data_IF_020679027894
#
_entry.id   IF_020679027894
#
_cell.length_a   1.000
_cell.length_b   1.000
_cell.length_c   1.000
_cell.angle_alpha   90.00
_cell.angle_beta   90.00
_cell.angle_gamma   90.00
#
_symmetry.space_group_name_H-M   'P 1'
#
loop_
_entity.id
_entity.type
_entity.pdbx_description
1 polymer ?
#
# COMPACT_ATOMS: atom_id res chain seq x y z
N UNK A 1 5.52 -3.39 3.18
CA UNK A 1 6.07 -2.15 4.27
C UNK A 1 5.44 -1.05 3.57
N UNK A 2 5.26 -0.08 4.21
CA UNK A 2 4.69 1.40 3.88
C UNK A 2 5.74 2.57 4.34
N UNK A 3 5.84 3.17 3.76
CA UNK A 3 6.74 4.42 4.22
C UNK A 3 6.21 6.00 3.97
N UNK A 4 6.12 6.87 4.53
CA UNK A 4 5.95 7.80 4.12
C UNK A 4 7.31 8.79 3.97
N UNK A 5 7.24 9.46 2.39
CA UNK A 5 8.35 10.28 2.20
C UNK A 5 8.48 11.77 2.54
N UNK A 6 9.25 12.58 2.89
CA UNK A 6 9.63 13.44 2.24
C UNK A 6 9.70 14.52 1.23
N UNK A 7 9.82 15.79 1.01
CA UNK A 7 9.65 15.78 -0.40
C UNK A 7 11.13 15.77 -1.37
N UNK A 8 12.21 15.58 -0.46
CA UNK A 8 13.24 15.69 -0.72
C UNK A 8 13.76 13.89 -1.03
N UNK A 9 13.42 13.19 -0.54
CA UNK A 9 13.12 11.14 -0.84
C UNK A 9 12.13 11.32 -1.50
N UNK A 10 11.07 11.67 -1.88
CA UNK A 10 9.76 11.73 -3.18
C UNK A 10 10.91 12.33 -4.71
N UNK A 11 11.38 13.32 -4.08
CA UNK A 11 12.38 13.67 -5.69
C UNK A 11 13.19 12.76 -6.21
N UNK A 12 13.89 12.24 -4.82
CA UNK A 12 15.11 11.01 -5.03
C UNK A 12 14.76 10.20 -5.71
N UNK A 13 13.39 9.37 -5.10
CA UNK A 13 12.58 8.44 -5.33
C UNK A 13 12.43 8.59 -6.98
N UNK A 14 11.65 9.75 -7.38
CA UNK A 14 11.47 10.13 -9.26
C UNK A 14 12.77 9.87 -9.92
N UNK A 15 13.84 10.64 -9.24
CA UNK A 15 14.91 10.59 -9.93
C UNK A 15 15.82 9.38 -10.38
N UNK A 16 15.41 8.18 -9.72
CA UNK A 16 16.02 6.97 -9.99
C UNK A 16 15.80 6.41 -11.46
N UNK A 17 16.72 5.90 -11.87
CA UNK A 17 16.83 5.18 -13.59
C UNK A 17 16.92 3.88 -13.90
N UNK A 18 17.34 3.10 -12.46
CA UNK A 18 17.01 1.94 -12.95
C UNK A 18 16.66 0.98 -11.72
N UNK A 19 16.48 -0.37 -11.45
CA UNK A 19 16.06 -1.09 -10.33
C UNK A 19 17.07 -1.15 -9.09
N UNK A 20 18.59 -0.98 -9.66
CA UNK A 20 19.26 -1.05 -8.42
C UNK A 20 19.27 0.51 -7.66
N UNK A 21 19.28 1.42 -8.25
CA UNK A 21 18.62 2.70 -7.64
C UNK A 21 17.73 2.49 -7.10
N UNK A 22 16.64 2.14 -7.14
CA UNK A 22 15.30 1.96 -6.11
C UNK A 22 15.50 1.14 -5.52
N UNK A 23 16.12 -0.13 -5.66
CA UNK A 23 16.77 -1.02 -4.51
C UNK A 23 17.78 -0.28 -3.23
N UNK A 24 18.47 0.61 -3.60
CA UNK A 24 19.59 1.47 -3.02
C UNK A 24 18.36 2.25 -2.40
N UNK A 25 17.88 3.38 -2.84
CA UNK A 25 16.44 3.85 -2.00
C UNK A 25 15.96 3.76 -0.65
N UNK A 26 15.10 2.35 -1.62
CA UNK A 26 14.32 1.52 -0.23
C UNK A 26 15.45 0.93 0.62
N UNK A 27 16.74 0.46 0.65
CA UNK A 27 17.28 0.25 1.31
C UNK A 27 17.55 1.52 2.41
N UNK A 28 17.70 2.56 2.09
CA UNK A 28 17.88 3.51 3.04
C UNK A 28 16.83 4.03 3.64
N UNK A 29 15.72 3.91 3.67
CA UNK A 29 14.50 3.73 4.46
C UNK A 29 14.52 2.72 5.39
N UNK A 30 14.24 1.49 4.90
CA UNK A 30 14.38 0.48 6.20
C UNK A 30 15.86 0.44 7.01
N UNK A 31 17.23 0.91 6.28
CA UNK A 31 18.24 1.49 7.43
C UNK A 31 17.81 2.28 8.34
N UNK A 32 16.65 3.30 7.86
CA UNK A 32 16.79 4.59 9.03
C UNK A 32 15.69 4.00 9.99
N UNK A 33 15.02 3.34 9.56
CA UNK A 33 13.53 2.84 10.69
C UNK A 33 12.67 4.14 11.45
N UNK A 34 12.76 4.40 10.70
CA UNK A 34 11.38 5.65 11.47
C UNK A 34 10.45 5.64 11.62
N UNK A 35 10.03 5.00 12.72
CA UNK A 35 8.29 4.26 13.50
C UNK A 35 7.41 5.59 12.96
N UNK A 36 7.87 6.69 13.19
CA UNK A 36 6.82 7.37 13.02
C UNK A 36 6.40 7.82 11.43
N UNK A 37 7.01 7.14 10.40
CA UNK A 37 6.91 7.34 9.15
C UNK A 37 6.63 5.89 8.53
N UNK A 38 6.66 5.18 8.66
CA UNK A 38 6.30 3.38 8.45
C UNK A 38 5.38 2.78 9.22
N UNK A 39 4.82 1.81 8.28
CA UNK A 39 3.94 0.96 8.67
C UNK A 39 3.73 0.14 8.18
N UNK A 40 3.95 -1.64 8.95
CA UNK A 40 4.14 -2.59 8.63
C UNK A 40 2.53 -3.14 8.10
N UNK A 41 2.08 -4.14 6.87
CA UNK A 41 1.35 -4.73 6.56
C UNK A 41 0.78 -6.10 6.74
N UNK A 42 2.59 -6.40 7.04
CA UNK A 42 2.48 -7.76 6.82
C UNK A 42 2.48 -8.92 5.88
N UNK A 43 1.68 -9.98 5.96
CA UNK A 43 0.97 -10.97 4.85
C UNK A 43 -0.63 -10.18 4.36
N UNK A 44 -1.44 -9.30 5.09
CA UNK A 44 -2.40 -8.70 4.90
C UNK A 44 -2.81 -8.02 3.69
N UNK A 45 -1.29 -7.08 3.16
CA UNK A 45 -1.26 -6.25 2.01
C UNK A 45 -2.13 -6.80 0.54
N UNK A 46 -2.04 -7.98 0.71
CA UNK A 46 -2.42 -8.66 -0.60
C UNK A 46 -4.11 -9.20 -0.20
N UNK A 47 -4.88 -9.17 0.93
CA UNK A 47 -5.99 -9.34 1.03
C UNK A 47 -6.77 -7.79 0.79
N UNK A 48 -6.21 -7.31 1.81
CA UNK A 48 -6.25 -5.22 1.65
C UNK A 48 -6.25 -4.55 0.50
N UNK A 49 -5.19 -5.11 -0.78
CA UNK A 49 -5.19 -4.80 -1.63
C UNK A 49 -6.82 -5.16 -2.61
N UNK A 50 -7.21 -6.47 -2.59
CA UNK A 50 -8.40 -6.94 -3.58
C UNK A 50 -9.43 -6.48 -2.77
N UNK A 51 -9.62 -6.19 -1.30
CA UNK A 51 -10.90 -6.02 -1.13
C UNK A 51 -10.92 -4.35 -1.26
N UNK A 52 -10.20 -3.59 -1.32
CA UNK A 52 -9.94 -2.03 -1.18
C UNK A 52 -10.06 -1.71 -3.20
N UNK A 53 -9.66 -2.66 -3.70
CA UNK A 53 -9.79 -2.66 -5.64
C UNK A 53 -11.07 -3.60 -6.12
N UNK A 54 -11.21 -4.50 -7.04
CA UNK A 54 -11.53 -4.74 -7.79
C UNK A 54 -11.82 -6.36 -7.47
N UNK A 55 -11.04 -7.12 -6.44
CA UNK A 55 -11.00 -8.45 -5.82
C UNK A 55 -9.98 -9.30 -6.50
N UNK A 56 -8.92 -8.98 -7.26
CA UNK A 56 -8.11 -9.69 -7.81
C UNK A 56 -6.30 -8.84 -7.67
N UNK A 57 -5.87 -9.30 -7.74
CA UNK A 57 -4.30 -9.21 -7.55
C UNK A 57 -3.68 -8.31 -8.52
N UNK A 58 -3.79 -7.49 -8.54
CA UNK A 58 -3.19 -5.99 -9.75
C UNK A 58 -2.52 -5.17 -9.62
N UNK A 59 -0.84 -4.86 -10.32
CA UNK A 59 0.20 -3.66 -10.31
C UNK A 59 -0.61 -2.54 -11.15
N UNK A 60 -0.19 -1.58 -10.59
CA UNK A 60 -0.51 -0.29 -11.46
C UNK A 60 -1.91 0.46 -10.91
N UNK A 61 -1.72 1.37 -11.75
CA UNK A 61 -3.08 2.34 -11.18
C UNK A 61 -4.23 1.68 -12.60
N UNK A 62 -5.15 1.48 -11.88
CA UNK A 62 -6.55 0.86 -12.30
C UNK A 62 -7.50 2.12 -12.41
N UNK A 63 -8.16 2.40 -13.11
CA UNK A 63 -9.55 3.09 -13.38
C UNK A 63 -10.84 3.40 -12.30
N UNK A 64 -10.35 2.64 -10.88
CA UNK A 64 -10.63 2.71 -9.74
C UNK A 64 -11.32 4.02 -9.13
N UNK A 65 -11.10 3.79 -7.76
CA UNK A 65 -11.25 5.60 -6.82
C UNK A 65 -9.90 5.43 -6.42
N UNK A 66 -10.07 6.44 -5.39
CA UNK A 66 -9.00 6.58 -4.61
C UNK A 66 -8.43 4.99 -3.41
N UNK A 67 -9.27 4.48 -3.08
CA UNK A 67 -8.80 3.16 -2.34
C UNK A 67 -8.04 2.44 -3.44
N UNK A 68 -7.91 2.24 -5.00
CA UNK A 68 -7.14 0.89 -5.32
C UNK A 68 -5.82 1.45 -4.98
N UNK A 69 -5.41 3.08 -5.17
CA UNK A 69 -3.97 3.52 -4.84
C UNK A 69 -3.51 3.15 -3.40
N UNK A 70 -4.61 2.63 -2.61
CA UNK A 70 -3.73 2.60 -1.30
C UNK A 70 -2.07 1.48 -0.87
N UNK A 71 -2.19 0.43 -2.02
CA UNK A 71 -1.91 -0.61 -1.56
C UNK A 71 -0.86 -0.74 -2.81
N UNK A 72 -1.08 -1.07 -3.76
CA UNK A 72 -0.48 -1.37 -5.33
C UNK A 72 -0.77 -0.02 -6.33
N UNK A 73 -1.73 0.72 -6.25
CA UNK A 73 -1.93 0.97 -7.39
C UNK A 73 -1.64 2.37 -7.36
N UNK A 74 -0.08 2.98 -6.75
CA UNK A 74 0.74 4.08 -7.46
C UNK A 74 1.16 4.13 -8.45
N UNK A 75 2.15 4.89 -8.85
CA UNK A 75 3.74 4.68 -10.04
C UNK A 75 3.81 3.28 -9.46
N UNK A 76 4.62 3.08 -10.17
CA UNK A 76 5.42 1.81 -10.09
C UNK A 76 6.95 1.90 -10.85
N UNK A 77 8.16 1.81 -9.69
CA UNK A 77 9.31 2.63 -9.62
C UNK A 77 10.48 1.05 -9.97
N UNK A 78 9.91 -0.20 -9.94
CA UNK A 78 10.61 -1.05 -10.30
C UNK A 78 10.16 -1.97 -11.18
N UNK A 79 10.97 -3.04 -12.21
CA UNK A 79 10.77 -3.12 -13.33
C UNK A 79 10.62 -5.17 -12.96
N UNK A 80 11.48 -5.40 -12.37
CA UNK A 80 11.89 -6.71 -12.10
C UNK A 80 10.31 -7.15 -11.34
N UNK A 81 10.37 -9.12 -11.34
CA UNK A 81 9.12 -9.62 -10.83
C UNK A 81 9.46 -9.62 -9.50
N UNK A 82 10.38 -9.61 -9.05
CA UNK A 82 10.67 -10.33 -7.35
C UNK A 82 10.60 -9.16 -5.96
N UNK A 83 10.11 -7.82 -6.81
CA UNK A 83 9.98 -6.76 -5.96
C UNK A 83 9.08 -5.75 -6.46
N UNK A 84 8.02 -5.63 -5.41
CA UNK A 84 7.47 -4.25 -6.12
C UNK A 84 7.42 -2.99 -5.14
N UNK A 85 7.63 -1.60 -5.90
CA UNK A 85 7.52 -0.32 -5.41
C UNK A 85 6.55 0.53 -5.84
N UNK A 86 5.43 0.38 -5.37
CA UNK A 86 4.43 1.61 -5.92
C UNK A 86 4.07 2.57 -4.86
N UNK A 87 3.89 3.74 -5.67
CA UNK A 87 4.19 4.67 -5.22
C UNK A 87 2.95 6.03 -5.22
N UNK A 88 2.04 6.59 -4.28
CA UNK A 88 1.34 7.22 -3.85
C UNK A 88 1.88 8.44 -4.11
N UNK A 89 1.42 10.14 -4.80
CA UNK A 89 1.64 10.69 -4.43
C UNK A 89 1.48 11.39 -3.62
N UNK A 90 2.27 13.03 -3.05
CA UNK A 90 1.27 13.35 -2.08
C UNK A 90 0.15 14.20 -2.27
N UNK A 91 -0.12 14.18 -3.50
CA UNK A 91 -1.65 15.01 -4.10
C UNK A 91 -2.55 14.20 -3.76
N UNK A 92 -2.65 12.78 -4.43
CA UNK A 92 -3.68 11.74 -3.81
C UNK A 92 -3.27 10.95 -2.88
N UNK A 93 -2.72 11.36 -1.97
CA UNK A 93 -2.30 10.44 -0.33
C UNK A 93 -3.40 11.58 0.59
N UNK A 94 -3.75 12.41 0.34
CA UNK A 94 -5.13 13.18 0.88
C UNK A 94 -6.38 12.38 0.41
N UNK A 95 -6.92 12.19 -0.62
CA UNK A 95 -7.97 11.56 -1.65
C UNK A 95 -7.93 10.17 -0.69
N UNK A 96 -6.89 9.05 -0.59
CA UNK A 96 -6.69 7.56 -0.47
C UNK A 96 -7.06 7.70 1.47
N UNK A 97 -6.63 8.57 2.02
CA UNK A 97 -6.50 8.96 3.07
C UNK A 97 -8.27 9.06 3.86
N UNK A 98 -9.05 10.28 3.03
CA UNK A 98 -10.67 10.31 2.72
C UNK A 98 -11.33 8.65 2.50
N UNK A 99 -10.46 8.36 1.71
CA UNK A 99 -11.10 6.66 1.29
C UNK A 99 -11.52 6.01 2.11
N UNK A 100 -9.96 6.13 2.88
CA UNK A 100 -9.88 4.51 3.86
C UNK A 100 -10.74 4.85 4.86
N UNK A 101 -11.06 6.49 5.07
CA UNK A 101 -11.97 6.44 6.41
C UNK A 101 -13.15 6.24 6.63
N UNK A 102 -13.69 6.01 5.22
CA UNK A 102 -15.36 5.68 5.28
C UNK A 102 -15.37 4.04 4.94
N UNK A 103 -13.78 3.80 5.45
CA UNK A 103 -14.37 1.99 4.78
C UNK A 103 -14.52 1.61 6.56
N UNK A 104 -15.98 0.77 6.32
CA UNK A 104 -16.29 -0.37 7.53
C UNK A 104 -15.76 -1.27 7.70
N UNK A 105 -15.55 -2.17 8.99
CA UNK A 105 -15.40 -3.42 8.72
C UNK A 105 -16.73 -4.48 7.87
N UNK A 106 -17.90 -4.29 8.14
CA UNK A 106 -18.79 -4.56 7.45
C UNK A 106 -18.83 -4.78 5.98
N UNK A 107 -18.30 -3.57 4.96
CA UNK A 107 -17.97 -3.44 4.09
C UNK A 107 -17.09 -3.71 3.97
N UNK A 108 -15.70 -3.57 4.14
CA UNK A 108 -14.44 -4.78 4.11
C UNK A 108 -15.01 -6.03 3.92
N UNK A 109 -15.87 -6.85 5.02
CA UNK A 109 -16.17 -8.27 5.08
C UNK A 109 -16.66 -8.71 3.98
N UNK A 110 -17.44 -8.00 3.35
CA UNK A 110 -18.15 -8.24 2.46
C UNK A 110 -17.46 -8.20 0.92
N UNK A 111 -16.57 -7.19 0.62
CA UNK A 111 -15.60 -7.73 -0.16
C UNK A 111 -14.06 -8.84 -0.11
N UNK A 112 -14.18 -8.98 1.39
CA UNK A 112 -13.17 -10.27 1.59
C UNK A 112 -13.88 -11.27 1.36
N UNK A 113 -15.74 -11.66 1.50
CA UNK A 113 -16.15 -12.46 1.41
C UNK A 113 -16.37 -12.91 -0.23
N UNK A 114 -16.10 -11.94 -0.90
CA UNK A 114 -15.65 -11.99 -2.65
C UNK A 114 -14.61 -12.52 -3.33
N UNK A 115 -13.54 -12.38 -2.50
CA UNK A 115 -11.91 -12.76 -3.00
C UNK A 115 -12.41 -14.26 -3.11
N UNK A 116 -11.76 -14.81 -5.01
CA UNK A 116 -11.71 -15.78 -5.07
C UNK A 116 -10.56 -16.27 -4.85
N UNK A 117 -11.04 -18.24 -3.98
CA UNK A 117 -10.02 -18.77 -2.73
C UNK A 117 -9.17 -19.79 -3.87
N UNK A 118 -9.60 -19.64 -5.27
CA UNK A 118 -8.76 -19.91 -6.21
C UNK A 118 -7.11 -18.86 -6.55
N UNK A 119 -8.12 -18.12 -6.61
CA UNK A 119 -6.44 -16.80 -7.05
C UNK A 119 -5.74 -16.64 -5.68
N UNK A 120 -6.11 -16.38 -4.30
CA UNK A 120 -5.74 -16.24 -3.03
C UNK A 120 -4.80 -16.95 -2.49
N UNK A 121 -3.41 -16.67 -1.99
CA UNK A 121 -2.70 -17.57 -1.96
C UNK A 121 -2.71 -17.77 -0.33
N UNK A 122 -3.65 -17.18 0.24
CA UNK A 122 -3.98 -17.28 1.56
C UNK A 122 -4.89 -18.21 2.40
N UNK A 123 -5.67 -18.07 3.36
CA UNK A 123 -6.60 -19.35 3.75
C UNK A 123 -7.90 -17.85 4.21
N UNK A 124 -8.77 -18.34 3.26
CA UNK A 124 -10.20 -17.23 3.42
C UNK A 124 -10.96 -17.99 5.01
N UNK A 125 -10.70 -17.29 5.86
CA UNK A 125 -11.37 -17.43 7.29
C UNK A 125 -11.93 -16.58 8.15
N UNK A 126 -11.97 -16.53 9.02
CA UNK A 126 -12.38 -15.34 10.06
C UNK A 126 -10.73 -15.12 10.71
N UNK A 127 -10.08 -15.86 10.64
CA UNK A 127 -8.19 -15.25 11.43
C UNK A 127 -8.18 -14.27 10.37
N UNK A 128 -8.27 -14.70 9.01
CA UNK A 128 -7.35 -13.88 8.11
C UNK A 128 -8.48 -12.71 7.95
N UNK A 129 -9.03 -12.35 7.78
CA UNK A 129 -10.25 -11.64 7.65
C UNK A 129 -9.81 -10.63 9.10
N UNK A 130 -9.46 -11.05 10.44
CA UNK A 130 -9.23 -10.12 11.52
C UNK A 130 -8.40 -9.52 11.50
N UNK A 131 -7.42 -10.68 10.85
CA UNK A 131 -5.76 -10.10 10.93
C UNK A 131 -5.62 -8.93 9.36
N UNK A 132 -6.25 -8.79 8.54
CA UNK A 132 -6.62 -7.94 7.02
C UNK A 132 -7.31 -7.14 7.98
N UNK A 133 -8.03 -7.26 8.58
CA UNK A 133 -9.14 -5.76 9.27
C UNK A 133 -8.42 -4.36 10.28
N UNK A 134 -7.42 -5.49 11.04
CA UNK A 134 -6.33 -4.92 12.01
C UNK A 134 -5.34 -4.44 11.51
N UNK A 135 -4.65 -5.18 10.28
CA UNK A 135 -3.16 -4.34 9.56
C UNK A 135 -4.07 -2.83 8.66
N UNK A 136 -5.13 -3.23 8.47
CA UNK A 136 -6.17 -1.69 7.50
C UNK A 136 -6.64 -0.80 8.54
N UNK A 137 -6.63 -0.79 9.57
CA UNK A 137 -6.44 0.22 10.66
C UNK A 137 -5.23 0.92 10.85
N UNK A 138 -4.39 0.08 10.45
CA UNK A 138 -2.92 0.94 10.94
C UNK A 138 -2.85 1.84 9.61
N UNK A 139 -2.90 0.78 8.18
CA UNK A 139 -2.83 1.88 7.29
C UNK A 139 -3.55 2.82 7.11
N UNK A 140 -4.89 3.08 7.58
CA UNK A 140 -5.88 4.32 7.87
C UNK A 140 -5.25 5.27 8.48
N UNK A 141 -4.47 4.79 9.60
CA UNK A 141 -3.97 5.87 10.73
C UNK A 141 -2.60 6.66 9.85
N UNK A 142 -1.66 5.61 9.40
CA UNK A 142 -0.37 6.18 8.58
C UNK A 142 -1.19 6.86 7.43
N UNK A 143 -1.96 6.63 6.61
CA UNK A 143 -2.24 7.51 5.56
C UNK A 143 -2.89 8.73 6.20
N UNK A 144 -3.52 8.81 7.22
CA UNK A 144 -3.87 10.38 7.84
C UNK A 144 -2.74 10.94 8.29
N UNK A 145 -1.92 10.47 8.54
CA UNK A 145 -0.66 10.89 9.22
C UNK A 145 0.62 11.36 7.78
N UNK A 146 0.37 10.81 7.20
CA UNK A 146 1.16 11.41 6.00
C UNK A 146 0.30 12.28 4.79
N UNK A 147 -0.66 12.56 4.70
CA UNK A 147 -1.85 13.42 4.49
C UNK A 147 -1.59 14.74 4.99
N UNK A 148 -1.98 14.45 6.30
CA UNK A 148 -1.72 15.75 7.04
C UNK A 148 -0.05 16.35 7.04
N UNK A 149 0.69 15.71 7.08
CA UNK A 149 2.23 16.47 7.00
C UNK A 149 2.84 16.43 5.00
N UNK A 150 1.80 16.18 4.64
CA UNK A 150 2.15 16.27 2.70
C UNK A 150 2.97 15.50 2.36
N UNK A 151 2.70 14.32 3.05
CA UNK A 151 3.57 13.29 2.32
C UNK A 151 3.49 12.35 1.16
N UNK A 152 4.01 11.84 0.29
CA UNK A 152 4.07 10.69 -0.68
C UNK A 152 4.50 9.75 0.11
N UNK A 153 3.90 8.31 -0.26
CA UNK A 153 3.23 6.96 0.00
C UNK A 153 4.15 6.34 -0.83
N UNK A 154 5.23 4.47 -0.27
CA UNK A 154 5.35 4.13 -1.09
C UNK A 154 5.43 2.97 -0.10
N UNK A 155 4.77 1.85 -1.14
CA UNK A 155 4.57 0.59 -0.59
C UNK A 155 5.48 -0.32 -0.90
N UNK A 156 6.45 -1.10 -0.50
CA UNK A 156 7.33 -2.13 -0.67
C UNK A 156 6.87 -3.56 -0.53
N UNK A 157 6.71 -4.57 -1.44
CA UNK A 157 6.77 -6.19 -0.77
C UNK A 157 7.95 -6.95 -1.90
N UNK A 158 8.63 -8.02 -1.12
CA UNK A 158 8.74 -9.30 -1.69
C UNK A 158 8.47 -10.10 -2.43
N UNK A 159 8.56 -10.67 -3.51
CA UNK A 159 7.55 -11.76 -4.33
C UNK A 159 8.00 -12.90 -4.26
#
# INVERSE_FOLDING_TARGET
>A
MFFALTGSQDEALVATRDDDEVRDFVAELEGAWDWDWLCEADKAWDAMHRCLGDGTLRLGRQSGGPLELAVLGGGHHYEGDDYVVAHVVAADVVAVAEALDSVGEAWLRERYDAIDPADYQGVLDDEDFEYTWHYLQDVREFYQRAAAAGRSVVFTVDQ
#
